data_IF_202962239994
#
_entry.id   IF_202962239994
#
_cell.length_a   1.000
_cell.length_b   1.000
_cell.length_c   1.000
_cell.angle_alpha   90.00
_cell.angle_beta   90.00
_cell.angle_gamma   90.00
#
_symmetry.space_group_name_H-M   'P 1'
#
loop_
_entity.id
_entity.type
_entity.pdbx_description
1 polymer ?
#
# COMPACT_ATOMS: atom_id res chain seq x y z
N UNK A 1 -19.90 -1.87 12.76
CA UNK A 1 -19.03 -1.07 13.97
C UNK A 1 -17.70 -1.72 13.54
N UNK A 2 -17.15 -2.98 13.44
CA UNK A 2 -16.67 -3.30 13.13
C UNK A 2 -15.70 -3.83 11.97
N UNK A 3 -16.53 -3.13 11.05
CA UNK A 3 -16.41 -2.52 9.84
C UNK A 3 -15.28 -2.00 9.31
N UNK A 4 -15.53 -0.35 10.49
CA UNK A 4 -14.92 0.67 9.99
C UNK A 4 -13.69 -0.12 10.98
N UNK A 5 -13.01 -0.42 11.45
CA UNK A 5 -11.73 -1.19 11.88
C UNK A 5 -10.82 -1.85 11.02
N UNK A 6 -11.56 -2.07 9.55
CA UNK A 6 -10.99 -3.41 8.89
C UNK A 6 -10.64 -2.21 7.30
N UNK A 7 -11.32 -1.13 7.38
CA UNK A 7 -11.46 -0.13 6.28
C UNK A 7 -9.77 0.14 6.12
N UNK A 8 -8.99 0.74 7.35
CA UNK A 8 -8.02 1.38 7.07
C UNK A 8 -6.47 0.50 6.32
N UNK A 9 -7.03 -0.65 6.81
CA UNK A 9 -5.77 -1.99 6.51
C UNK A 9 -6.20 -2.37 5.13
N UNK A 10 -7.87 -2.45 4.46
CA UNK A 10 -8.25 -2.83 3.49
C UNK A 10 -7.52 -2.06 2.39
N UNK A 11 -7.66 -0.09 2.63
CA UNK A 11 -6.95 0.70 1.78
C UNK A 11 -5.51 0.44 2.01
N UNK A 12 -4.98 0.80 2.58
CA UNK A 12 -3.74 0.30 2.83
C UNK A 12 -2.73 -0.86 1.61
N UNK A 13 -3.61 -2.14 2.04
CA UNK A 13 -3.52 -3.22 1.40
C UNK A 13 -3.91 -2.87 -0.41
N UNK A 14 -5.07 -2.77 -0.82
CA UNK A 14 -5.07 -1.47 -2.21
C UNK A 14 -4.42 -1.04 -3.23
N UNK A 15 -3.48 -0.13 -1.90
CA UNK A 15 -3.00 0.68 -2.76
C UNK A 15 -1.14 0.37 -2.83
N UNK A 16 -0.45 -0.80 -1.47
CA UNK A 16 0.34 -1.49 -2.03
C UNK A 16 0.43 -2.65 -2.97
N UNK A 17 -1.04 -3.03 -3.27
CA UNK A 17 -0.29 -3.87 -4.24
C UNK A 17 -0.70 -3.36 -5.94
N UNK A 18 -1.80 -2.41 -6.02
CA UNK A 18 -1.47 -1.48 -6.93
C UNK A 18 -0.62 -0.97 -7.83
N UNK A 19 0.26 -0.21 -6.22
CA UNK A 19 1.39 1.03 -7.01
C UNK A 19 1.80 1.09 -8.02
N UNK A 20 2.54 -0.26 -7.83
CA UNK A 20 3.24 -0.59 -9.31
C UNK A 20 2.49 -0.31 -10.56
N UNK A 21 1.17 -0.86 -10.71
CA UNK A 21 0.21 -0.93 -11.60
C UNK A 21 -0.25 0.89 -12.06
N UNK A 22 0.06 1.61 -10.97
CA UNK A 22 -0.57 2.79 -11.11
C UNK A 22 0.80 3.74 -11.43
N UNK A 23 2.01 3.34 -11.37
CA UNK A 23 3.07 4.00 -11.56
C UNK A 23 3.33 3.64 -13.44
N UNK A 24 3.28 2.38 -13.53
CA UNK A 24 3.04 1.79 -15.30
C UNK A 24 1.99 2.54 -15.70
N UNK A 25 0.87 1.96 -15.49
CA UNK A 25 -0.46 2.42 -16.17
C UNK A 25 -0.84 3.99 -16.10
N UNK A 26 -0.35 4.55 -15.08
CA UNK A 26 -0.58 6.05 -14.93
C UNK A 26 0.84 6.78 -15.90
N UNK A 27 1.84 6.01 -16.45
CA UNK A 27 2.53 6.74 -17.53
C UNK A 27 1.86 6.45 -19.30
N UNK A 28 1.03 5.23 -19.08
CA UNK A 28 0.27 5.34 -20.06
C UNK A 28 -1.05 6.11 -20.33
N UNK A 29 -1.63 6.20 -19.62
CA UNK A 29 -2.96 7.26 -19.13
C UNK A 29 -2.69 8.72 -19.31
N UNK A 30 -0.90 9.28 -18.79
CA UNK A 30 -0.71 10.35 -19.12
C UNK A 30 -0.34 11.00 -20.81
N UNK A 31 0.70 9.84 -21.42
CA UNK A 31 0.58 9.67 -22.67
C UNK A 31 -0.86 9.91 -23.34
N UNK A 32 -1.58 8.99 -23.14
CA UNK A 32 -2.92 9.12 -23.61
C UNK A 32 -3.99 9.99 -23.67
N UNK A 33 -3.66 11.03 -22.34
CA UNK A 33 -4.36 12.58 -21.98
C UNK A 33 -3.64 13.63 -22.87
N UNK A 34 -2.52 13.44 -23.01
CA UNK A 34 -1.90 14.22 -24.19
C UNK A 34 -2.20 13.94 -25.70
N UNK A 35 -2.46 12.81 -25.94
CA UNK A 35 -2.62 13.22 -27.47
C UNK A 35 -3.88 11.90 -27.47
N UNK A 36 -5.21 12.44 -27.44
CA UNK A 36 -6.50 11.33 -27.22
C UNK A 36 -7.02 11.05 -28.13
N UNK A 37 -7.07 11.83 -29.13
CA UNK A 37 -7.40 11.54 -30.53
C UNK A 37 -5.80 11.14 -32.03
N UNK A 38 -4.67 10.82 -31.49
CA UNK A 38 -3.75 10.61 -32.02
C UNK A 38 -3.33 12.13 -32.92
N UNK A 39 -3.99 13.22 -32.57
CA UNK A 39 -3.85 14.29 -33.54
C UNK A 39 -2.85 15.16 -33.72
N UNK A 40 -1.92 14.85 -32.65
CA UNK A 40 -0.55 15.38 -32.42
C UNK A 40 -0.61 16.58 -31.81
N UNK A 41 -1.59 17.22 -30.83
CA UNK A 41 -1.89 18.03 -29.89
C UNK A 41 -1.14 18.21 -29.17
N UNK A 42 -0.37 16.77 -28.32
CA UNK A 42 0.68 16.75 -27.39
C UNK A 42 0.42 18.36 -26.16
N UNK A 43 -0.79 17.62 -25.44
CA UNK A 43 -1.39 18.74 -24.80
C UNK A 43 -0.34 19.14 -23.47
N UNK A 44 0.03 18.08 -23.09
CA UNK A 44 1.02 18.20 -21.73
C UNK A 44 2.59 18.09 -22.03
N UNK A 45 3.08 17.80 -23.17
CA UNK A 45 4.02 17.72 -23.70
C UNK A 45 4.62 16.25 -23.77
N UNK A 46 3.71 15.17 -23.21
CA UNK A 46 3.73 13.73 -22.74
C UNK A 46 3.36 12.83 -23.70
N UNK A 47 2.83 13.37 -25.31
CA UNK A 47 2.42 12.43 -26.06
C UNK A 47 4.14 11.23 -26.65
N UNK A 48 4.69 11.77 -26.46
CA UNK A 48 5.98 11.05 -26.65
C UNK A 48 6.43 9.95 -26.12
N UNK A 49 6.21 10.22 -24.91
CA UNK A 49 6.99 9.33 -23.59
C UNK A 49 7.44 8.93 -23.73
N UNK A 50 8.64 8.15 -23.76
CA UNK A 50 9.09 6.69 -23.75
C UNK A 50 8.57 6.54 -22.42
N UNK A 51 7.65 5.03 -22.67
CA UNK A 51 7.15 4.79 -21.32
C UNK A 51 7.60 3.83 -20.77
N UNK A 52 8.31 3.78 -19.77
CA UNK A 52 9.81 3.34 -18.93
C UNK A 52 9.21 2.11 -17.95
N UNK A 53 9.17 0.74 -18.15
CA UNK A 53 8.90 -0.18 -17.06
C UNK A 53 10.50 -0.52 -16.60
N UNK A 54 11.13 -0.21 -16.47
CA UNK A 54 12.37 -0.19 -16.34
C UNK A 54 12.82 1.05 -14.75
N UNK A 55 11.86 1.01 -14.68
CA UNK A 55 10.95 2.53 -13.49
C UNK A 55 10.80 1.55 -12.82
N UNK A 56 10.08 0.82 -12.70
CA UNK A 56 9.90 -0.53 -11.85
C UNK A 56 10.66 -1.78 -11.57
N UNK A 57 11.62 -1.85 -12.72
CA UNK A 57 12.41 -2.90 -13.46
C UNK A 57 13.94 -3.18 -12.65
N UNK A 58 14.33 -1.62 -11.94
CA UNK A 58 15.37 -1.75 -11.86
C UNK A 58 15.76 -2.13 -9.52
N UNK A 59 17.34 -2.58 -10.03
CA UNK A 59 16.92 -3.12 -8.02
C UNK A 59 17.62 -1.98 -7.56
N UNK A 60 17.48 -0.93 -7.39
CA UNK A 60 17.20 0.60 -6.64
C UNK A 60 15.89 1.03 -6.65
N UNK A 61 15.07 0.61 -7.80
CA UNK A 61 13.53 0.97 -7.59
C UNK A 61 12.75 -0.16 -6.71
N UNK A 62 13.28 -1.62 -7.06
CA UNK A 62 12.84 -2.53 -6.20
C UNK A 62 12.72 -2.44 -4.57
N UNK A 63 13.76 -1.57 -3.98
CA UNK A 63 14.45 -0.99 -2.98
C UNK A 63 13.51 -0.24 -2.57
N UNK A 64 13.10 0.96 -3.49
CA UNK A 64 12.54 2.46 -3.03
C UNK A 64 10.81 1.82 -2.82
N UNK A 65 10.15 0.92 -4.11
CA UNK A 65 8.98 0.54 -4.08
C UNK A 65 8.36 -0.66 -2.81
N UNK A 66 9.36 -1.29 -2.74
CA UNK A 66 9.64 -2.31 -1.51
C UNK A 66 9.06 -1.34 0.18
N UNK A 67 9.97 -0.25 -0.18
CA UNK A 67 9.67 0.51 1.40
C UNK A 67 8.78 1.30 1.52
N UNK A 68 8.04 1.82 0.31
CA UNK A 68 6.88 2.55 0.51
C UNK A 68 5.56 1.27 0.49
N UNK A 69 5.61 0.47 -0.13
CA UNK A 69 4.54 -0.72 -0.30
C UNK A 69 4.39 -0.86 1.37
N UNK A 70 5.82 -1.52 1.86
CA UNK A 70 6.18 -1.96 3.15
C UNK A 70 5.41 -0.56 4.60
N UNK A 71 5.81 0.38 4.20
CA UNK A 71 5.46 2.00 4.94
C UNK A 71 3.66 2.11 4.94
N UNK A 72 3.54 1.54 3.36
CA UNK A 72 1.84 1.95 3.40
C UNK A 72 1.19 0.64 4.34
N UNK A 73 1.59 0.11 4.24
CA UNK A 73 1.08 -1.31 5.22
C UNK A 73 1.12 -1.08 6.68
N UNK A 74 2.35 -0.96 7.23
CA UNK A 74 2.18 -0.65 8.46
C UNK A 74 1.57 1.11 8.77
N UNK A 75 1.29 1.91 7.60
CA UNK A 75 0.64 2.88 8.42
C UNK A 75 -0.66 2.58 8.56
N UNK A 76 -1.13 1.54 7.58
CA UNK A 76 -3.03 0.79 7.57
C UNK A 76 -2.99 -0.05 8.90
N UNK A 77 -1.91 -0.67 9.02
CA UNK A 77 -2.48 -1.30 10.54
C UNK A 77 -1.91 -0.77 11.60
N UNK A 78 -1.56 0.10 11.70
CA UNK A 78 -1.49 1.24 12.99
C UNK A 78 -2.62 1.96 13.41
N UNK A 79 -3.25 2.05 11.97
CA UNK A 79 -4.47 3.40 12.05
C UNK A 79 -5.74 2.53 11.96
N UNK A 80 -5.66 0.91 11.56
CA UNK A 80 -6.66 0.03 11.98
C UNK A 80 -7.09 -0.20 13.81
N UNK A 81 -5.87 -0.37 14.29
CA UNK A 81 -5.58 -0.73 15.82
C UNK A 81 -6.33 0.59 16.46
N UNK A 82 -5.78 1.71 16.01
CA UNK A 82 -6.03 3.20 16.38
C UNK A 82 -7.50 3.02 16.48
N UNK A 83 -8.54 2.83 15.13
CA UNK A 83 -9.52 2.94 15.02
C UNK A 83 -10.40 1.76 16.06
N UNK A 84 -9.69 0.65 16.08
CA UNK A 84 -10.61 -0.42 17.13
C UNK A 84 -10.52 -0.23 18.37
N UNK A 85 -8.96 0.61 18.96
CA UNK A 85 -9.37 0.60 20.50
C UNK A 85 -10.03 2.21 20.52
N UNK A 86 -10.08 2.93 19.54
CA UNK A 86 -10.95 4.23 20.22
C UNK A 86 -12.59 3.76 20.05
N UNK A 87 -12.96 2.58 19.28
CA UNK A 87 -13.98 2.20 19.43
C UNK A 87 -14.72 1.21 20.49
N UNK A 88 -13.46 0.33 21.38
CA UNK A 88 -13.36 -0.29 22.35
C UNK A 88 -13.37 0.42 23.49
N UNK A 89 -12.94 1.73 23.86
CA UNK A 89 -12.96 2.32 24.73
C UNK A 89 -14.49 3.01 24.57
N UNK A 90 -15.25 3.24 23.89
CA UNK A 90 -17.26 3.65 23.66
C UNK A 90 -17.46 2.81 23.79
N UNK A 91 -17.82 1.14 23.81
CA UNK A 91 -18.23 0.17 23.60
C UNK A 91 -18.25 -0.61 25.64
N UNK A 92 -16.77 -0.43 26.17
CA UNK A 92 -16.84 -1.22 27.42
C UNK A 92 -16.85 -0.69 28.62
N UNK A 93 -17.19 -0.76 29.40
CA UNK A 93 -16.92 -0.46 31.25
C UNK A 93 -15.25 -1.07 31.68
N UNK A 94 -14.82 -1.85 30.90
CA UNK A 94 -13.18 -2.53 31.66
C UNK A 94 -12.21 -2.45 30.10
N UNK A 95 -11.69 -1.29 29.95
CA UNK A 95 -10.74 -1.18 28.66
C UNK A 95 -9.63 -2.28 28.62
N UNK A 96 -8.73 -2.51 30.00
CA UNK A 96 -8.31 -3.52 30.18
C UNK A 96 -8.42 -4.60 29.52
N UNK A 97 -8.75 -5.65 29.46
CA UNK A 97 -9.47 -6.86 29.45
C UNK A 97 -10.02 -6.67 27.45
N UNK A 98 -10.19 -6.35 27.28
CA UNK A 98 -10.16 -5.74 26.00
C UNK A 98 -8.84 -5.37 25.31
N UNK A 99 -7.73 -4.82 25.79
CA UNK A 99 -6.67 -4.89 25.35
C UNK A 99 -5.78 -5.84 25.59
N UNK A 100 -6.07 -6.73 26.17
CA UNK A 100 -5.08 -8.03 26.29
C UNK A 100 -5.83 -8.71 25.91
N UNK A 101 -7.14 -8.86 25.43
CA UNK A 101 -7.52 -9.53 24.22
C UNK A 101 -7.52 -9.20 22.64
N UNK A 102 -7.00 -7.94 22.45
CA UNK A 102 -6.52 -7.72 21.39
C UNK A 102 -4.26 -7.56 21.12
N UNK A 103 -4.29 -8.14 22.10
CA UNK A 103 -2.70 -7.86 21.98
C UNK A 103 -2.64 -9.59 21.46
N UNK A 104 -2.47 -10.19 21.79
CA UNK A 104 -1.83 -11.52 20.75
C UNK A 104 -2.09 -11.83 19.43
N UNK A 105 -3.63 -10.94 19.32
CA UNK A 105 -3.75 -10.71 17.31
C UNK A 105 -2.79 -9.74 17.00
N UNK A 106 -3.04 -8.77 17.50
CA UNK A 106 -1.98 -7.76 16.88
C UNK A 106 -0.48 -8.27 16.78
N UNK A 107 0.16 -9.04 17.98
CA UNK A 107 1.57 -9.30 17.87
C UNK A 107 1.68 -10.56 16.54
N UNK A 108 0.41 -11.20 16.53
CA UNK A 108 0.39 -12.32 15.66
C UNK A 108 0.21 -11.60 14.11
N UNK A 109 -0.42 -10.13 13.66
CA UNK A 109 0.01 -9.57 12.24
C UNK A 109 0.83 -8.88 12.18
N UNK A 110 1.55 -8.38 13.68
CA UNK A 110 3.34 -7.78 13.65
C UNK A 110 3.99 -8.85 13.10
N UNK A 111 4.23 -10.02 13.83
CA UNK A 111 4.75 -11.34 13.33
C UNK A 111 5.29 -11.53 11.74
N UNK A 112 3.34 -11.66 11.25
CA UNK A 112 3.41 -12.01 9.90
C UNK A 112 3.94 -10.69 8.78
N UNK A 113 3.43 -9.65 9.25
CA UNK A 113 3.99 -8.39 8.68
C UNK A 113 5.71 -8.62 8.68
N UNK A 114 6.37 -8.22 9.52
CA UNK A 114 7.76 -8.72 9.49
C UNK A 114 8.32 -10.29 9.01
N UNK A 115 7.66 -11.39 9.24
CA UNK A 115 8.15 -12.60 8.42
C UNK A 115 7.70 -12.26 6.63
N UNK A 116 6.57 -11.88 6.32
CA UNK A 116 6.38 -11.38 4.91
C UNK A 116 7.35 -10.52 4.16
N UNK A 117 7.55 -9.50 5.11
CA UNK A 117 8.58 -8.05 4.77
C UNK A 117 10.10 -8.89 4.35
N UNK A 118 10.07 -9.29 5.02
CA UNK A 118 11.38 -10.65 5.02
C UNK A 118 11.23 -11.74 4.07
N UNK A 119 10.68 -12.08 3.77
CA UNK A 119 10.40 -13.15 2.56
C UNK A 119 10.50 -12.19 1.19
N UNK A 120 9.95 -11.35 1.00
CA UNK A 120 9.94 -10.07 -0.37
C UNK A 120 11.19 -9.76 -0.16
N UNK A 121 12.10 -9.30 1.10
CA UNK A 121 13.47 -8.97 0.97
C UNK A 121 14.58 -9.65 0.27
N UNK A 122 14.23 -11.28 0.26
CA UNK A 122 15.07 -11.79 0.01
C UNK A 122 15.03 -12.74 -1.13
N UNK A 123 16.85 -12.13 -1.78
CA UNK A 123 16.44 -12.43 -3.72
C UNK A 123 15.74 -13.70 -3.74
N UNK A 124 15.13 -13.82 -4.14
CA UNK A 124 14.83 -14.93 -5.78
C UNK A 124 15.73 -15.10 -6.28
N UNK A 125 16.63 -16.28 -6.47
CA UNK A 125 17.78 -16.16 -7.48
C UNK A 125 16.57 -16.83 -8.53
N UNK A 126 16.65 -15.79 -9.83
CA UNK A 126 16.21 -16.09 -11.04
C UNK A 126 17.23 -15.51 -12.08
#
# INVERSE_FOLDING_TARGET
>A
LLVWSIVPIALAYHVAHYLTALLVDGQYALAALSDPFALGWNLFGTADMQIEAGIVAGAGSAWWLWNVQAGAIILGHVLAVLVAHGFAWRLHPQPACAALSQFPLTLLMIAYTVFGLWLLATPTVG
#
